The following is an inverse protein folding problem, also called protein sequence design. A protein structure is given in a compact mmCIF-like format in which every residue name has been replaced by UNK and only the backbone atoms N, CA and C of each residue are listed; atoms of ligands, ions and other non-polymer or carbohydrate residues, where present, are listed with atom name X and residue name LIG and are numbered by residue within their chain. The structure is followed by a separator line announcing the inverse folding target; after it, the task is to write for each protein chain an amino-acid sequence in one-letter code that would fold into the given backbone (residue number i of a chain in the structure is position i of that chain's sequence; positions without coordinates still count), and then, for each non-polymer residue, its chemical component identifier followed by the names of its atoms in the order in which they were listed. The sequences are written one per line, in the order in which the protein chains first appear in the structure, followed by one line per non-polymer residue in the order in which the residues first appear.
data_IF_953124292157
#
_entry.id   IF_953124292157
#
_cell.length_a   1.000
_cell.length_b   1.000
_cell.length_c   1.000
_cell.angle_alpha   90.00
_cell.angle_beta   90.00
_cell.angle_gamma   90.00
#
_symmetry.space_group_name_H-M   'P 1'
#
loop_
_entity.id
_entity.type
_entity.pdbx_description
1 polymer ?
#
# COMPACT_ATOMS: atom_id res chain seq x y z
N UNK A 1 4.51 -28.48 57.51
CA UNK A 1 3.69 -28.31 56.77
C UNK A 1 3.86 -26.91 56.27
N UNK A 2 3.89 -25.60 57.07
CA UNK A 2 3.78 -24.28 57.05
C UNK A 2 4.97 -23.57 56.45
N UNK A 3 6.59 -24.29 56.54
CA UNK A 3 7.76 -23.56 55.99
C UNK A 3 8.05 -23.86 54.41
N UNK A 4 7.28 -24.97 53.85
CA UNK A 4 7.46 -25.40 52.36
C UNK A 4 6.14 -24.53 52.14
N UNK A 5 5.00 -24.38 52.05
CA UNK A 5 4.53 -23.42 51.47
C UNK A 5 4.86 -22.16 51.64
N UNK A 6 5.26 -21.44 52.84
CA UNK A 6 5.86 -20.19 52.53
C UNK A 6 7.24 -20.12 51.21
N UNK A 7 7.96 -21.26 51.35
CA UNK A 7 9.12 -21.20 50.49
C UNK A 7 8.59 -21.61 49.18
N UNK A 8 7.70 -22.37 49.07
CA UNK A 8 6.79 -22.15 47.45
C UNK A 8 6.25 -20.92 47.11
N UNK A 9 5.75 -20.14 48.22
CA UNK A 9 5.56 -19.31 47.73
C UNK A 9 6.10 -17.74 47.42
N UNK A 10 7.34 -18.05 48.29
CA UNK A 10 8.25 -16.89 47.87
C UNK A 10 9.20 -17.08 46.32
N UNK A 11 9.20 -18.27 46.23
CA UNK A 11 10.08 -18.96 45.22
C UNK A 11 8.74 -18.16 43.77
N UNK A 12 7.75 -18.51 44.13
CA UNK A 12 6.63 -17.86 42.75
C UNK A 12 6.46 -16.98 43.08
N UNK A 13 6.88 -15.61 44.17
CA UNK A 13 7.21 -14.25 43.81
C UNK A 13 8.01 -13.79 43.12
N UNK A 14 9.25 -14.57 43.52
CA UNK A 14 10.51 -14.29 42.55
C UNK A 14 10.34 -14.69 41.16
N UNK A 15 9.73 -15.87 40.84
CA UNK A 15 9.41 -16.07 39.50
C UNK A 15 8.32 -15.04 38.96
N UNK A 16 7.72 -14.38 39.62
CA UNK A 16 6.46 -13.29 39.28
C UNK A 16 7.75 -12.00 38.67
N UNK A 17 8.69 -11.75 39.88
CA UNK A 17 9.14 -10.38 39.68
C UNK A 17 10.20 -10.39 38.67
N UNK A 18 11.05 -11.98 38.42
CA UNK A 18 11.68 -11.94 37.01
C UNK A 18 11.00 -12.04 35.60
N UNK A 19 10.01 -12.26 36.06
CA UNK A 19 9.05 -12.28 34.50
C UNK A 19 8.47 -10.89 34.48
N UNK A 20 8.70 -9.91 35.06
CA UNK A 20 8.16 -8.41 35.16
C UNK A 20 9.03 -7.45 35.04
N UNK A 21 10.31 -7.82 35.21
CA UNK A 21 11.43 -7.39 34.81
C UNK A 21 11.54 -7.51 33.13
N UNK A 22 11.87 -8.93 32.78
CA UNK A 22 11.77 -9.58 31.73
C UNK A 22 10.74 -8.71 30.24
N UNK A 23 9.86 -8.10 30.92
CA UNK A 23 8.59 -7.34 30.37
C UNK A 23 8.63 -6.33 30.25
N UNK A 24 10.09 -5.82 31.28
CA UNK A 24 10.16 -4.18 31.02
C UNK A 24 11.06 -3.56 30.48
N UNK A 25 11.78 -5.25 30.08
CA UNK A 25 12.98 -4.68 28.67
C UNK A 25 12.62 -4.98 27.27
N UNK A 26 11.48 -5.71 26.80
CA UNK A 26 10.87 -5.61 25.84
C UNK A 26 10.37 -4.51 25.18
N UNK A 27 11.00 -4.27 24.14
CA UNK A 27 10.86 -3.37 22.92
C UNK A 27 9.85 -4.09 22.53
N UNK A 28 8.05 -4.08 22.61
CA UNK A 28 6.70 -4.24 22.28
C UNK A 28 7.40 -4.13 20.62
N UNK A 29 6.94 -5.76 20.85
CA UNK A 29 7.18 -5.73 18.81
C UNK A 29 6.20 -4.83 18.56
N UNK A 30 6.47 -3.55 17.61
CA UNK A 30 5.63 -2.47 17.25
C UNK A 30 4.79 -3.62 16.48
N UNK A 31 3.89 -3.79 16.35
CA UNK A 31 3.08 -4.55 15.67
C UNK A 31 2.84 -4.37 14.31
N UNK A 32 4.13 -4.90 13.90
CA UNK A 32 4.15 -4.54 12.29
C UNK A 32 2.88 -4.14 11.82
N UNK A 33 2.20 -3.12 11.07
CA UNK A 33 1.02 -2.83 10.48
C UNK A 33 0.84 -3.84 9.69
N UNK A 34 -0.26 -4.78 9.51
CA UNK A 34 -0.33 -5.68 8.18
C UNK A 34 0.30 -4.95 7.34
N UNK A 35 1.09 -5.08 6.56
CA UNK A 35 1.69 -4.41 5.34
C UNK A 35 0.15 -4.46 4.32
N UNK A 36 -0.78 -3.23 4.44
CA UNK A 36 -1.70 -3.08 4.11
C UNK A 36 -2.16 -3.15 2.41
N UNK A 37 -2.57 -4.85 2.70
CA UNK A 37 -3.13 -5.61 1.52
C UNK A 37 -3.36 -4.90 0.29
N UNK A 38 -2.33 -3.77 -0.18
CA UNK A 38 -3.30 -3.17 -1.45
C UNK A 38 -3.98 -3.95 -2.20
N UNK A 39 -5.31 -4.45 -1.69
CA UNK A 39 -6.47 -4.86 -2.75
C UNK A 39 -6.23 -4.47 -4.16
N UNK A 40 -5.31 -5.27 -4.90
CA UNK A 40 -5.02 -4.85 -5.99
C UNK A 40 -6.60 -4.36 -6.59
N UNK A 41 -6.41 -3.08 -6.84
CA UNK A 41 -7.48 -1.85 -7.45
C UNK A 41 -7.61 -2.78 -8.69
N UNK A 42 -8.95 -2.76 -9.50
CA UNK A 42 -9.22 -3.65 -10.88
C UNK A 42 -8.50 -2.23 -11.62
N UNK A 43 -7.36 -2.93 -12.44
CA UNK A 43 -6.67 -1.72 -13.78
C UNK A 43 -8.16 -1.10 -13.95
N UNK A 44 -7.89 0.25 -14.46
CA UNK A 44 -8.51 1.49 -15.14
C UNK A 44 -8.23 0.93 -17.02
N UNK A 45 -9.35 1.12 -17.28
CA UNK A 45 -8.83 0.41 -18.85
C UNK A 45 -7.72 1.40 -19.48
N UNK A 46 -7.22 2.76 -19.38
CA UNK A 46 -6.80 3.51 -19.92
C UNK A 46 -5.37 3.23 -18.92
N UNK A 47 -4.83 2.16 -18.16
CA UNK A 47 -3.42 1.84 -17.58
C UNK A 47 -2.82 0.63 -18.64
N UNK A 48 -3.50 0.20 -19.64
CA UNK A 48 -3.13 -0.18 -21.04
C UNK A 48 -2.27 1.10 -21.80
N UNK A 49 -2.47 1.73 -21.91
CA UNK A 49 -1.69 3.01 -22.60
C UNK A 49 -0.69 3.61 -21.71
N UNK A 50 0.01 4.59 -22.37
CA UNK A 50 0.52 5.73 -21.39
C UNK A 50 -0.28 7.16 -21.33
N UNK A 51 -0.37 7.14 -19.46
CA UNK A 51 -1.21 7.85 -19.33
C UNK A 51 -0.82 8.54 -17.77
N UNK A 52 -0.97 9.70 -18.05
CA UNK A 52 -1.01 10.72 -16.70
C UNK A 52 -2.09 12.14 -15.87
N UNK A 53 -1.70 12.14 -14.99
CA UNK A 53 -2.60 13.56 -14.53
C UNK A 53 -1.91 14.29 -14.83
N UNK A 54 -2.74 15.78 -15.65
CA UNK A 54 -2.33 16.94 -15.65
C UNK A 54 -2.35 17.51 -14.15
N UNK A 55 -1.75 18.77 -13.88
CA UNK A 55 -1.96 19.65 -12.40
C UNK A 55 -3.20 19.88 -12.57
N UNK A 56 -4.03 20.22 -13.37
CA UNK A 56 -5.45 20.45 -13.41
C UNK A 56 -6.37 19.47 -13.20
N UNK A 57 -6.15 18.50 -12.80
CA UNK A 57 -6.59 17.51 -12.68
C UNK A 57 -7.02 16.59 -14.10
N UNK A 58 -6.83 17.01 -15.64
CA UNK A 58 -6.97 16.61 -16.90
C UNK A 58 -6.58 14.73 -16.79
N UNK A 59 -7.52 13.77 -17.11
CA UNK A 59 -6.47 12.46 -17.85
C UNK A 59 -6.06 12.76 -19.40
N UNK A 60 -5.08 12.58 -19.11
CA UNK A 60 -3.87 12.27 -20.54
C UNK A 60 -3.52 11.09 -20.80
N UNK A 61 -4.04 10.79 -22.12
CA UNK A 61 -3.41 9.72 -22.50
C UNK A 61 -3.06 9.89 -23.77
N UNK A 62 -1.62 8.55 -24.11
CA UNK A 62 -1.04 8.28 -24.92
C UNK A 62 -0.60 7.17 -25.55
N UNK A 63 -0.80 6.89 -26.39
CA UNK A 63 -0.69 5.34 -27.47
C UNK A 63 1.13 5.44 -27.68
N UNK A 64 1.61 4.15 -27.81
CA UNK A 64 3.12 4.24 -28.31
C UNK A 64 3.13 3.54 -29.62
N UNK A 65 2.06 3.31 -30.47
CA UNK A 65 1.95 3.27 -32.12
C UNK A 65 0.16 4.24 -32.70
N UNK A 66 1.05 4.04 -33.68
CA UNK A 66 -0.12 5.24 -34.86
C UNK A 66 -1.11 4.63 -34.44
N UNK A 67 -1.78 2.79 -34.17
CA UNK A 67 -2.99 2.52 -34.41
C UNK A 67 -3.70 2.73 -33.10
N UNK A 68 -2.30 2.67 -31.60
CA UNK A 68 -2.98 2.83 -30.05
C UNK A 68 -3.79 4.30 -30.22
N UNK A 69 -2.70 5.14 -30.82
CA UNK A 69 -3.49 5.98 -30.05
C UNK A 69 -4.98 5.97 -31.77
N UNK A 70 -5.24 5.94 -32.58
CA UNK A 70 -6.51 5.80 -33.32
C UNK A 70 -7.49 5.16 -32.76
N UNK A 71 -7.42 3.90 -31.65
CA UNK A 71 -7.65 3.27 -30.81
C UNK A 71 -8.25 4.44 -29.29
N UNK A 72 -7.08 5.16 -29.09
CA UNK A 72 -7.24 6.15 -28.33
C UNK A 72 -8.96 7.26 -28.56
N UNK A 73 -8.64 7.59 -29.97
CA UNK A 73 -9.49 9.37 -30.61
C UNK A 73 -10.68 8.16 -30.90
N UNK A 74 -10.41 7.21 -31.13
CA UNK A 74 -12.36 6.12 -31.97
C UNK A 74 -12.69 6.02 -30.83
N UNK A 75 -12.30 5.39 -29.31
CA UNK A 75 -13.00 4.35 -28.12
C UNK A 75 -13.22 5.23 -27.30
N UNK A 76 -12.53 5.87 -27.27
CA UNK A 76 -12.47 6.92 -25.92
C UNK A 76 -11.97 8.60 -25.82
N UNK A 77 -12.61 8.92 -26.93
CA UNK A 77 -12.77 10.37 -27.05
C UNK A 77 -13.76 10.64 -27.03
N UNK A 78 -14.39 11.82 -26.27
CA UNK A 78 -15.64 12.10 -26.65
C UNK A 78 -15.65 13.30 -26.88
N UNK A 79 -16.37 13.98 -27.91
CA UNK A 79 -17.42 15.69 -28.26
C UNK A 79 -16.38 16.61 -27.66
N UNK A 80 -16.67 16.58 -25.99
CA UNK A 80 -15.80 17.72 -25.44
C UNK A 80 -14.41 17.43 -25.02
N UNK A 81 -13.56 15.90 -25.64
CA UNK A 81 -12.57 15.91 -25.01
C UNK A 81 -11.46 16.65 -26.06
N UNK A 82 -9.72 16.61 -25.31
CA UNK A 82 -9.29 17.41 -26.37
C UNK A 82 -8.43 16.40 -27.08
N UNK A 83 -8.32 16.68 -28.40
CA UNK A 83 -6.95 15.68 -28.86
C UNK A 83 -5.81 16.66 -29.12
N UNK A 84 -4.84 16.12 -29.01
CA UNK A 84 -3.50 16.59 -29.36
C UNK A 84 -2.77 16.03 -30.29
N UNK A 85 -2.18 16.64 -31.31
CA UNK A 85 -1.28 16.24 -32.28
C UNK A 85 0.21 17.17 -32.75
N UNK A 86 1.03 16.51 -32.78
CA UNK A 86 1.91 17.16 -33.09
C UNK A 86 2.65 17.14 -34.40
N UNK A 87 2.29 18.17 -35.21
CA UNK A 87 2.92 18.23 -36.51
C UNK A 87 4.52 18.03 -36.64
N UNK A 88 5.67 17.67 -35.46
CA UNK A 88 6.65 16.89 -35.62
C UNK A 88 7.22 15.68 -36.43
N UNK A 89 7.95 15.70 -37.78
CA UNK A 89 8.70 15.01 -38.03
C UNK A 89 9.43 14.27 -36.96
N UNK A 90 9.90 13.55 -36.44
CA UNK A 90 10.74 12.82 -35.56
C UNK A 90 11.91 11.77 -36.78
#
# INVERSE_FOLDING_TARGET
RAKELSRKAAGAREAMAITEQLRAGGAAPRKARPAAVHRRRKPKWYERFRWFYSSDGFLVLGGRDAESNEEIYAKYLERRDLALHTDAPG
#
